data_IF_042515606732
#
_entry.id   IF_042515606732
#
_cell.length_a   1.000
_cell.length_b   1.000
_cell.length_c   1.000
_cell.angle_alpha   90.00
_cell.angle_beta   90.00
_cell.angle_gamma   90.00
#
_symmetry.space_group_name_H-M   'P 1'
#
loop_
_entity.id
_entity.type
_entity.pdbx_description
1 polymer ?
#
# COMPACT_ATOMS: atom_id res chain seq x y z
N UNK A 1 -10.15 10.40 -3.54
CA UNK A 1 -8.22 10.26 -3.19
C UNK A 1 -8.09 9.74 -4.63
N UNK A 2 -8.51 9.10 -5.29
CA UNK A 2 -7.80 8.24 -6.63
C UNK A 2 -7.52 9.20 -7.98
N UNK A 3 -8.33 10.38 -7.69
CA UNK A 3 -7.63 11.64 -9.04
C UNK A 3 -6.92 12.31 -8.16
N UNK A 4 -5.95 12.17 -7.06
CA UNK A 4 -4.97 12.52 -7.07
C UNK A 4 -3.84 12.04 -7.50
N UNK A 5 -2.55 13.08 -8.19
CA UNK A 5 -1.93 12.24 -8.54
C UNK A 5 -1.01 11.81 -8.24
N UNK A 6 -0.60 12.45 -6.83
CA UNK A 6 0.10 11.65 -5.41
C UNK A 6 0.14 10.10 -5.11
N UNK A 7 -1.36 9.81 -5.63
CA UNK A 7 -1.66 8.24 -5.34
C UNK A 7 -1.83 7.44 -6.32
N UNK A 8 -0.67 6.91 -6.53
CA UNK A 8 -0.34 5.73 -7.21
C UNK A 8 -1.44 3.98 -7.21
N UNK A 9 -1.99 3.82 -8.25
CA UNK A 9 -3.24 3.12 -7.92
C UNK A 9 -3.06 1.77 -9.48
N UNK A 10 -2.97 0.65 -8.98
CA UNK A 10 -2.90 -0.52 -9.24
C UNK A 10 -3.94 -1.44 -8.88
N UNK A 11 -4.07 -1.79 -10.41
CA UNK A 11 -5.86 -2.39 -10.39
C UNK A 11 -5.89 -3.85 -11.18
N UNK A 12 -6.11 -4.61 -10.54
CA UNK A 12 -6.29 -5.89 -11.21
C UNK A 12 -7.22 -6.23 -12.37
N UNK A 13 -7.26 -7.29 -12.93
CA UNK A 13 -8.72 -7.61 -13.87
C UNK A 13 -9.53 -8.11 -12.86
N UNK A 14 -11.17 -8.05 -13.64
CA UNK A 14 -11.95 -8.40 -13.05
C UNK A 14 -11.79 -9.86 -12.43
N UNK A 15 -11.85 -10.49 -11.28
CA UNK A 15 -12.05 -11.62 -10.57
C UNK A 15 -12.68 -12.87 -11.04
N UNK A 16 -12.24 -13.85 -11.79
CA UNK A 16 -13.25 -14.86 -12.22
C UNK A 16 -14.15 -15.88 -10.91
N UNK A 17 -13.77 -15.75 -9.91
CA UNK A 17 -14.34 -16.50 -8.71
C UNK A 17 -14.50 -15.46 -7.64
N UNK A 18 -14.75 -15.82 -6.33
CA UNK A 18 -14.37 -15.14 -5.21
C UNK A 18 -13.24 -15.14 -4.62
N UNK A 19 -12.44 -14.57 -4.27
CA UNK A 19 -11.43 -14.64 -3.07
C UNK A 19 -11.79 -13.78 -1.97
N UNK A 20 -11.45 -14.83 -1.14
CA UNK A 20 -11.40 -14.36 0.61
C UNK A 20 -10.68 -14.63 1.13
N UNK A 21 -10.23 -13.32 2.19
CA UNK A 21 -8.82 -12.36 2.70
C UNK A 21 -9.42 -12.58 4.05
N UNK A 22 -9.05 -13.46 4.83
CA UNK A 22 -8.47 -13.41 6.37
C UNK A 22 -7.19 -13.51 7.12
N UNK A 23 -7.08 -12.48 7.58
CA UNK A 23 -5.80 -12.25 8.61
C UNK A 23 -4.57 -11.25 8.68
N UNK A 24 -3.00 -11.06 9.05
CA UNK A 24 -2.70 -10.17 8.68
C UNK A 24 -2.29 -9.61 7.15
N UNK A 25 -2.34 -8.32 6.80
CA UNK A 25 -2.35 -7.86 5.20
C UNK A 25 -0.83 -7.75 5.48
N UNK A 26 0.02 -7.33 4.58
CA UNK A 26 1.05 -6.84 4.00
C UNK A 26 1.63 -6.62 2.60
N UNK A 27 2.31 -5.39 2.58
CA UNK A 27 3.04 -4.75 1.36
C UNK A 27 4.35 -4.73 1.56
N UNK A 28 5.32 -5.29 0.86
CA UNK A 28 6.47 -4.91 0.18
C UNK A 28 6.76 -4.16 -0.83
N UNK A 29 6.96 -3.05 -0.83
CA UNK A 29 7.29 -1.62 -1.52
C UNK A 29 8.56 -1.16 -1.35
N UNK A 30 9.29 -1.62 -2.85
CA UNK A 30 10.56 -0.77 -3.59
C UNK A 30 10.12 0.88 -3.72
N UNK A 31 10.48 1.58 -3.01
CA UNK A 31 10.65 3.17 -3.29
C UNK A 31 12.18 3.61 -3.30
N UNK A 32 12.09 4.40 -4.41
CA UNK A 32 13.29 5.85 -4.53
C UNK A 32 12.69 6.75 -4.02
N UNK A 33 13.46 8.15 -3.60
CA UNK A 33 12.92 9.24 -3.23
C UNK A 33 13.93 9.86 -3.26
N UNK A 34 13.74 11.51 -3.58
CA UNK A 34 14.83 12.49 -3.28
C UNK A 34 14.80 12.73 -1.55
N UNK A 35 13.71 12.35 -0.73
CA UNK A 35 13.79 12.86 0.75
C UNK A 35 14.61 11.33 1.31
N UNK A 36 15.14 11.82 2.37
CA UNK A 36 15.50 10.79 3.54
C UNK A 36 14.19 10.65 4.14
N UNK A 37 13.23 11.76 4.61
CA UNK A 37 11.84 11.18 5.57
C UNK A 37 11.17 11.27 4.37
N UNK A 38 10.29 10.27 4.45
CA UNK A 38 9.26 9.60 3.70
C UNK A 38 7.87 9.07 4.45
N UNK A 39 7.10 9.00 4.40
CA UNK A 39 5.62 7.69 4.53
C UNK A 39 5.52 7.12 3.13
N UNK A 40 5.55 5.81 3.42
CA UNK A 40 5.12 4.69 2.69
C UNK A 40 3.36 4.46 3.40
N UNK A 41 2.13 5.42 2.17
CA UNK A 41 1.05 4.48 2.89
C UNK A 41 0.67 3.61 1.69
N UNK A 42 -0.39 2.45 2.14
CA UNK A 42 -0.75 1.48 1.06
C UNK A 42 -2.22 1.33 2.14
N UNK A 43 -2.49 0.90 0.78
CA UNK A 43 -4.62 0.45 0.81
C UNK A 43 -5.11 -0.19 -0.08
N UNK A 44 -5.38 -1.39 0.51
CA UNK A 44 -6.39 -2.18 -0.16
C UNK A 44 -7.74 -1.67 -0.35
N UNK A 45 -8.19 -2.10 -1.14
CA UNK A 45 -9.50 -1.58 -1.89
C UNK A 45 -10.25 -2.86 -2.63
N UNK A 46 -11.50 -2.92 -2.64
CA UNK A 46 -12.66 -3.71 -3.51
C UNK A 46 -13.49 -2.36 -4.18
N UNK A 47 -13.42 -3.48 -5.59
CA UNK A 47 -13.91 -2.15 -6.64
C UNK A 47 -15.15 -2.91 -7.29
N UNK A 48 -16.16 -2.41 -6.76
CA UNK A 48 -17.29 -3.48 -7.27
C UNK A 48 -17.54 -2.96 -9.15
N UNK A 49 -18.53 -3.89 -9.51
CA UNK A 49 -18.45 -3.92 -11.14
C UNK A 49 -19.03 -2.26 -11.53
N UNK A 50 -19.34 -1.43 -10.45
CA UNK A 50 -19.77 -0.54 -10.96
C UNK A 50 -18.79 0.59 -11.10
N UNK A 51 -17.71 0.43 -10.52
CA UNK A 51 -16.18 1.10 -10.31
C UNK A 51 -16.28 1.80 -8.65
N UNK A 52 -17.12 1.55 -8.42
CA UNK A 52 -16.94 2.18 -6.62
C UNK A 52 -16.32 1.21 -6.13
N UNK A 53 -14.55 2.10 -5.70
CA UNK A 53 -13.89 1.70 -4.26
C UNK A 53 -14.36 1.48 -3.09
N UNK A 54 -14.05 0.55 -2.40
CA UNK A 54 -13.86 0.29 -1.26
C UNK A 54 -13.13 0.07 -0.29
N UNK A 55 -12.43 1.05 0.62
CA UNK A 55 -11.49 0.38 2.02
C UNK A 55 -11.58 -0.66 2.39
N UNK A 56 -10.78 -1.69 1.98
CA UNK A 56 -10.79 -3.21 3.37
C UNK A 56 -9.88 -2.60 4.35
N UNK A 57 -8.42 -2.50 3.85
CA UNK A 57 -7.46 -1.98 4.87
C UNK A 57 -6.62 -0.94 4.64
N UNK A 58 -5.47 -0.52 5.14
CA UNK A 58 -5.02 0.19 5.16
C UNK A 58 -3.55 -0.17 6.21
N UNK A 59 -2.76 0.34 6.02
CA UNK A 59 -1.26 0.62 6.50
C UNK A 59 -0.31 1.71 6.23
N UNK A 60 0.46 2.20 7.25
CA UNK A 60 1.31 3.44 6.87
C UNK A 60 2.92 2.93 7.47
N UNK A 61 4.11 3.27 6.90
CA UNK A 61 5.01 3.21 7.48
C UNK A 61 6.24 4.74 7.23
N UNK A 62 6.73 5.36 8.80
CA UNK A 62 7.73 6.08 7.91
C UNK A 62 9.03 5.86 7.90
N UNK A 63 9.12 5.95 6.86
CA UNK A 63 10.87 6.13 6.67
C UNK A 63 11.68 7.21 6.88
N UNK A 64 12.87 7.00 7.79
CA UNK A 64 13.97 7.72 8.18
C UNK A 64 15.22 7.34 7.92
N UNK A 65 16.16 7.88 8.24
CA UNK A 65 17.47 7.52 7.99
C UNK A 65 18.02 6.58 9.29
N UNK A 66 18.97 5.31 8.47
CA UNK A 66 19.10 4.09 9.59
C UNK A 66 17.99 2.98 9.82
N UNK A 67 16.66 3.33 9.74
CA UNK A 67 15.62 2.34 9.91
C UNK A 67 15.40 1.63 8.68
N UNK A 68 15.50 1.86 7.49
CA UNK A 68 15.54 0.88 6.34
C UNK A 68 17.06 0.75 5.51
N UNK A 69 17.61 -0.26 5.10
CA UNK A 69 18.53 0.02 4.53
C UNK A 69 18.84 0.62 3.14
N UNK A 70 19.37 1.37 2.30
CA UNK A 70 19.01 1.42 0.91
C UNK A 70 20.33 0.78 0.37
N UNK A 71 19.99 0.24 -0.89
CA UNK A 71 20.52 -0.48 -1.88
C UNK A 71 21.71 0.65 -2.58
N UNK A 72 22.54 0.28 -3.11
CA UNK A 72 23.53 1.10 -4.00
C UNK A 72 22.77 2.10 -4.89
N UNK A 73 21.68 1.74 -5.19
CA UNK A 73 21.10 2.43 -6.48
C UNK A 73 20.27 3.51 -5.45
N UNK A 74 19.93 3.60 -4.40
CA UNK A 74 19.36 4.78 -3.67
C UNK A 74 17.98 4.00 -3.41
N UNK A 75 17.35 2.70 -3.48
CA UNK A 75 16.20 1.84 -3.11
C UNK A 75 15.97 1.54 -1.82
N UNK A 76 14.79 1.67 -1.17
CA UNK A 76 14.31 1.46 0.04
C UNK A 76 13.23 0.44 -0.02
N UNK A 77 13.61 -1.07 0.59
CA UNK A 77 12.97 -1.84 0.76
C UNK A 77 12.22 -1.69 2.07
N UNK A 78 10.86 -1.45 1.94
CA UNK A 78 9.77 -0.81 2.81
C UNK A 78 8.63 -2.38 3.32
N UNK A 79 8.89 -2.50 4.45
CA UNK A 79 7.53 -3.61 4.84
C UNK A 79 6.66 -2.57 5.47
N UNK A 80 5.50 -2.93 4.99
CA UNK A 80 4.38 -2.44 5.38
C UNK A 80 3.29 -2.82 6.03
N UNK A 81 3.29 -3.14 7.15
CA UNK A 81 1.95 -4.00 8.01
C UNK A 81 0.80 -3.43 7.39
N UNK A 82 -0.38 -4.12 6.70
CA UNK A 82 -1.75 -3.41 7.01
C UNK A 82 -2.85 -3.92 8.05
N UNK A 83 -3.67 -3.03 8.12
CA UNK A 83 -4.58 -3.69 9.79
C UNK A 83 -5.21 -5.21 9.27
N UNK A 84 -5.45 -6.33 9.89
CA UNK A 84 -5.61 -7.52 9.56
C UNK A 84 -7.12 -7.47 8.94
N UNK A 85 -7.80 -7.94 8.31
CA UNK A 85 -8.83 -7.82 7.37
C UNK A 85 -9.62 -9.23 7.35
N UNK A 86 -10.65 -9.41 6.99
CA UNK A 86 -11.44 -10.63 6.94
C UNK A 86 -12.69 -10.09 5.84
N UNK A 87 -12.70 -10.56 4.90
CA UNK A 87 -12.75 -9.64 3.31
C UNK A 87 -13.33 -10.84 2.59
N UNK A 88 -14.55 -10.69 1.96
CA UNK A 88 -14.54 -11.44 0.61
C UNK A 88 -15.07 -10.40 -0.66
N UNK A 89 -14.13 -10.43 -1.33
CA UNK A 89 -13.80 -10.00 -2.98
C UNK A 89 -15.26 -10.62 -3.99
N UNK A 90 -16.08 -10.22 -4.28
CA UNK A 90 -17.33 -10.95 -5.36
C UNK A 90 -16.56 -11.05 -6.41
N UNK A 91 -17.36 -12.30 -7.99
CA UNK A 91 -17.04 -12.54 -8.85
C UNK A 91 -17.01 -10.92 -9.61
N UNK A 92 -16.06 -10.64 -10.36
CA UNK A 92 -16.40 -9.33 -10.95
C UNK A 92 -16.04 -8.33 -10.52
N UNK A 93 -15.53 -8.24 -9.32
CA UNK A 93 -14.70 -7.36 -8.47
C UNK A 93 -13.22 -7.05 -9.26
N UNK A 94 -12.61 -6.28 -8.43
CA UNK A 94 -11.40 -6.20 -8.59
C UNK A 94 -10.93 -5.73 -7.47
N UNK A 95 -9.40 -6.06 -7.01
CA UNK A 95 -8.63 -5.60 -6.17
C UNK A 95 -7.86 -4.65 -6.81
N UNK A 96 -7.66 -3.33 -5.56
CA UNK A 96 -7.21 -2.26 -6.07
C UNK A 96 -5.80 -1.61 -4.86
N UNK A 97 -4.82 -1.58 -5.21
CA UNK A 97 -3.99 -1.22 -4.38
C UNK A 97 -3.24 0.20 -4.75
N UNK A 98 -3.89 1.27 -3.69
CA UNK A 98 -3.27 2.69 -3.36
C UNK A 98 -2.02 2.44 -2.67
N UNK A 99 -0.79 3.44 -3.10
CA UNK A 99 0.38 3.80 -2.66
C UNK A 99 0.33 5.23 -2.81
N UNK A 100 1.23 5.65 -1.84
CA UNK A 100 0.83 7.10 -1.36
C UNK A 100 2.03 7.53 -0.38
N UNK A 101 2.48 8.81 -0.41
CA UNK A 101 2.98 9.57 0.33
C UNK A 101 2.25 9.73 2.01
N UNK A 102 1.41 9.53 2.13
CA UNK A 102 0.77 9.86 3.60
C UNK A 102 -0.59 9.53 2.98
N UNK A 103 -1.56 9.49 4.22
CA UNK A 103 -3.13 9.45 4.35
C UNK A 103 -3.83 10.85 5.47
N UNK A 104 -3.70 11.94 5.39
CA UNK A 104 -4.05 12.54 6.45
C UNK A 104 -5.41 13.11 6.35
N UNK A 105 -6.54 13.41 7.10
CA UNK A 105 -6.11 12.96 8.41
C UNK A 105 -5.80 11.97 9.48
N UNK A 106 -6.50 11.00 8.74
CA UNK A 106 -6.06 9.45 9.52
C UNK A 106 -4.28 9.31 9.84
N UNK A 107 -3.57 9.99 9.16
CA UNK A 107 -2.48 10.05 9.82
C UNK A 107 -1.56 11.24 9.75
N UNK A 108 -0.96 11.63 10.83
CA UNK A 108 0.05 13.05 10.88
C UNK A 108 0.92 13.22 9.68
N UNK A 109 0.82 14.33 9.17
CA UNK A 109 1.93 14.63 7.71
C UNK A 109 3.00 14.14 7.90
N UNK A 110 4.04 13.59 7.80
CA UNK A 110 5.61 13.69 7.21
C UNK A 110 5.85 15.27 6.38
N UNK A 111 6.70 15.57 7.46
CA UNK A 111 7.37 17.16 7.11
C UNK A 111 8.14 17.31 6.09
N UNK A 112 8.61 15.98 5.76
CA UNK A 112 9.51 15.76 4.74
C UNK A 112 11.36 15.82 5.23
N UNK A 113 11.23 16.87 6.58
CA UNK A 113 12.78 17.05 6.71
C UNK A 113 12.98 16.56 8.38
N UNK A 114 12.52 15.25 8.72
CA UNK A 114 12.86 14.88 10.10
C UNK A 114 12.58 15.50 11.66
N UNK A 115 11.72 16.83 11.19
CA UNK A 115 11.52 17.95 12.48
C UNK A 115 10.52 16.74 13.03
N UNK A 116 10.48 17.14 14.00
CA UNK A 116 9.28 16.64 15.22
C UNK A 116 7.90 16.57 14.71
N UNK A 117 7.08 15.88 14.91
CA UNK A 117 5.71 16.17 13.74
C UNK A 117 4.32 17.28 14.97
N UNK A 118 4.89 17.38 15.63
CA UNK A 118 4.21 18.75 16.56
C UNK A 118 4.61 19.71 16.55
N UNK A 119 5.62 19.68 16.42
CA UNK A 119 6.73 20.92 16.28
C UNK A 119 7.54 21.78 15.16
N UNK A 120 6.93 20.60 13.99
CA UNK A 120 7.80 21.26 12.72
C UNK A 120 6.55 22.14 11.85
N UNK A 121 7.98 22.97 11.30
CA UNK A 121 7.29 23.93 10.78
C UNK A 121 8.01 24.39 9.36
N UNK A 122 9.07 23.68 8.83
CA UNK A 122 9.91 23.36 7.62
C UNK A 122 8.79 21.99 7.08
N UNK A 123 8.07 22.56 5.71
CA UNK A 123 7.31 21.20 4.85
C UNK A 123 8.36 21.21 3.87
N UNK A 124 9.04 19.80 3.38
CA UNK A 124 9.86 19.69 2.16
C UNK A 124 9.17 18.85 1.33
N UNK A 125 8.78 19.24 -0.04
CA UNK A 125 8.47 18.50 -0.84
C UNK A 125 9.03 17.83 -1.65
N UNK A 126 9.41 16.41 -2.39
CA UNK A 126 10.27 15.78 -3.15
C UNK A 126 9.04 14.73 -3.64
N UNK A 127 9.74 14.17 -4.57
CA UNK A 127 9.62 12.83 -5.70
C UNK A 127 9.79 11.70 -4.91
N UNK A 128 8.97 10.74 -5.22
CA UNK A 128 9.05 9.22 -4.93
C UNK A 128 8.58 8.30 -5.81
N UNK A 129 9.31 7.62 -6.03
CA UNK A 129 8.92 6.00 -7.44
C UNK A 129 8.47 5.24 -6.34
N UNK A 130 7.87 4.20 -7.04
CA UNK A 130 7.09 2.95 -6.47
C UNK A 130 8.09 1.93 -7.60
N UNK A 131 9.05 1.23 -7.21
CA UNK A 131 9.67 0.21 -8.41
C UNK A 131 8.52 -1.09 -8.07
N UNK A 132 8.61 -1.68 -9.42
CA UNK A 132 7.64 -2.88 -9.25
C UNK A 132 8.59 -4.08 -10.65
N UNK A 133 9.16 -4.02 -10.85
CA UNK A 133 10.28 -4.79 -12.10
C UNK A 133 10.42 -5.78 -11.26
N UNK A 134 11.52 -6.61 -12.30
CA UNK A 134 11.64 -8.42 -11.48
C UNK A 134 12.71 -8.06 -10.47
N UNK A 135 13.65 -7.41 -10.56
CA UNK A 135 14.62 -6.75 -9.43
C UNK A 135 13.88 -6.18 -8.49
N UNK A 136 12.82 -5.42 -8.67
CA UNK A 136 11.90 -4.85 -7.07
C UNK A 136 10.81 -5.15 -7.04
N UNK A 137 10.09 -6.64 -6.34
CA UNK A 137 8.96 -6.68 -6.99
C UNK A 137 8.46 -6.14 -5.74
N UNK A 138 7.88 -5.16 -5.91
CA UNK A 138 6.79 -4.54 -5.12
C UNK A 138 5.72 -5.40 -5.20
N UNK A 139 5.19 -6.15 -3.90
CA UNK A 139 4.50 -6.83 -3.59
C UNK A 139 3.27 -6.74 -2.79
N UNK A 140 1.94 -6.91 -2.36
CA UNK A 140 1.07 -7.00 -1.39
C UNK A 140 0.69 -8.69 -1.40
N UNK A 141 0.89 -8.89 -0.18
CA UNK A 141 0.98 -9.88 0.30
C UNK A 141 -0.80 -10.65 1.44
N UNK A 142 -1.78 -10.85 0.75
CA UNK A 142 -2.95 -11.54 0.83
C UNK A 142 -2.95 -12.93 1.64
N UNK A 143 -3.76 -12.44 3.19
CA UNK A 143 -4.34 -13.92 3.42
C UNK A 143 -5.48 -14.96 2.67
N UNK A 144 -4.76 -15.23 1.96
CA UNK A 144 -6.28 -15.83 1.16
C UNK A 144 -6.42 -17.58 1.10
N UNK A 145 -7.71 -17.70 1.76
CA UNK A 145 -8.60 -18.66 2.50
C UNK A 145 -8.21 -19.64 1.26
N UNK A 146 -8.27 -20.12 1.40
CA UNK A 146 -8.20 -21.47 0.58
C UNK A 146 -9.72 -22.07 0.13
N UNK A 147 -10.42 -22.30 -0.99
CA UNK A 147 -11.82 -22.47 -1.08
C UNK A 147 -12.04 -23.96 -0.68
N UNK A 148 -13.21 -24.03 0.18
CA UNK A 148 -13.40 -25.14 0.78
C UNK A 148 -13.31 -26.22 -0.54
N UNK A 149 -12.81 -27.53 -0.54
CA UNK A 149 -12.71 -28.50 -1.39
C UNK A 149 -14.32 -29.15 -0.94
N UNK A 150 -14.42 -28.75 -2.25
CA UNK A 150 -15.94 -29.97 -1.87
C UNK A 150 -15.82 -31.49 -2.42
N UNK A 151 -15.78 -32.13 -1.38
CA UNK A 151 -15.98 -33.50 -1.44
C UNK A 151 -17.18 -33.70 -1.57
N UNK A 152 -17.39 -34.45 -2.97
CA UNK A 152 -18.18 -34.67 -3.72
C UNK A 152 -18.67 -36.25 -2.60
N UNK A 153 -20.23 -36.81 -2.95
CA UNK A 153 -20.71 -37.84 -2.38
C UNK A 153 -19.89 -38.81 -2.73
#
# INVERSE_FOLDING_TARGET
MEARPDVLTYTSAPLAGPVEVAGPVRAEIHVRSELSYLDVFVRLCDVDRRGRSWNVCDGLVRVAPGRFPRDPSGVVRVPVTLWPAAHRFAPGHRLRVQVSGGAHPRYARNPGTGEPLGTAVTLRAGWREVLHDPEHPSALVLPVVPAPSTAGP
#
